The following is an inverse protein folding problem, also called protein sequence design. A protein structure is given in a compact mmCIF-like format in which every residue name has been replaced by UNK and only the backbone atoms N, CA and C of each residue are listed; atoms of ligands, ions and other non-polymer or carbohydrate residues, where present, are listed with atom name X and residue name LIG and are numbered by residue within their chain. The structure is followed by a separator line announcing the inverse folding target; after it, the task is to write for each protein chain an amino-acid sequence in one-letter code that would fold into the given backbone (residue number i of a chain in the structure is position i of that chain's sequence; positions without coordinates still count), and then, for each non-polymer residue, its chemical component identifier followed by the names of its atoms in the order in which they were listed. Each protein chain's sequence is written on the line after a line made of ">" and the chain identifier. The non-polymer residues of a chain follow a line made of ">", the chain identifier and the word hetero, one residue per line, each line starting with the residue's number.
data_IF_739316537957
#
_entry.id   IF_739316537957
#
_cell.length_a   1.000
_cell.length_b   1.000
_cell.length_c   1.000
_cell.angle_alpha   90.00
_cell.angle_beta   90.00
_cell.angle_gamma   90.00
#
_symmetry.space_group_name_H-M   'P 1'
#
loop_
_entity.id
_entity.type
_entity.pdbx_description
1 polymer ?
#
# COMPACT_ATOMS: atom_id res chain seq x y z
N UNK A 1 10.66 -0.27 17.31
CA UNK A 1 11.39 -0.79 16.34
C UNK A 1 12.69 -1.56 16.63
N UNK A 2 13.27 -2.54 16.13
CA UNK A 2 14.41 -3.64 16.59
C UNK A 2 15.28 -2.99 15.68
N UNK A 3 16.54 -2.10 16.13
CA UNK A 3 17.81 -1.51 15.51
C UNK A 3 18.85 -2.42 15.45
N UNK A 4 19.20 -3.13 14.51
CA UNK A 4 20.94 -3.66 14.55
C UNK A 4 21.48 -2.96 14.30
N UNK A 5 23.11 -2.65 14.70
CA UNK A 5 23.68 -2.07 13.63
C UNK A 5 25.11 -2.86 13.89
N UNK A 6 25.72 -3.33 12.70
CA UNK A 6 26.57 -3.93 12.72
C UNK A 6 27.56 -3.22 11.78
N UNK A 7 29.11 -3.60 12.08
CA UNK A 7 30.37 -3.09 11.29
C UNK A 7 31.15 -4.20 10.82
N UNK A 8 31.67 -4.27 9.33
CA UNK A 8 32.44 -5.22 9.03
C UNK A 8 33.91 -4.38 8.42
N UNK A 9 34.73 -4.89 8.98
CA UNK A 9 36.33 -4.64 8.48
C UNK A 9 36.25 -2.96 8.46
N UNK A 10 35.76 -2.71 9.93
CA UNK A 10 35.88 -1.34 10.52
C UNK A 10 34.81 -1.28 12.10
N UNK A 11 35.91 -0.43 13.28
CA UNK A 11 35.51 -0.42 14.02
C UNK A 11 34.44 0.85 14.71
N UNK A 12 33.26 0.79 15.08
CA UNK A 12 31.84 0.73 15.40
C UNK A 12 32.33 2.23 16.00
N UNK A 13 32.51 3.29 16.24
CA UNK A 13 32.80 4.81 16.47
C UNK A 13 31.59 4.87 17.70
N UNK A 14 31.50 5.39 18.61
CA UNK A 14 30.25 6.35 18.81
C UNK A 14 29.77 7.24 18.40
N UNK A 15 30.05 7.85 17.53
CA UNK A 15 29.84 9.46 16.49
C UNK A 15 28.60 8.74 15.74
N UNK A 16 29.44 7.10 15.12
CA UNK A 16 28.07 6.76 14.06
C UNK A 16 27.29 6.10 14.69
N UNK A 17 27.39 5.44 15.63
CA UNK A 17 26.09 4.57 16.35
C UNK A 17 24.73 6.12 16.55
N UNK A 18 25.68 6.94 17.53
CA UNK A 18 24.65 7.98 17.63
C UNK A 18 24.12 8.70 16.42
N UNK A 19 24.80 8.85 14.95
CA UNK A 19 23.90 9.28 13.93
C UNK A 19 23.39 8.48 12.96
N UNK A 20 23.88 7.21 13.57
CA UNK A 20 22.11 6.02 12.92
C UNK A 20 21.20 6.30 13.79
N UNK A 21 21.22 6.45 15.16
CA UNK A 21 19.99 5.84 15.94
C UNK A 21 19.52 7.14 16.00
N UNK A 22 20.09 8.55 15.58
CA UNK A 22 18.99 9.50 15.33
C UNK A 22 18.47 9.66 13.69
N UNK A 23 18.93 9.28 13.10
CA UNK A 23 18.60 9.29 11.52
C UNK A 23 17.74 8.12 11.36
N UNK A 24 17.79 7.05 12.14
CA UNK A 24 16.68 6.54 12.73
C UNK A 24 15.21 6.70 12.76
N UNK A 25 15.95 7.23 14.25
CA UNK A 25 14.73 8.01 15.14
C UNK A 25 13.72 8.61 14.30
N UNK A 26 14.67 9.72 13.35
CA UNK A 26 13.72 10.54 12.40
C UNK A 26 12.70 9.50 11.07
N UNK A 27 13.52 8.63 10.89
CA UNK A 27 12.84 7.67 9.86
C UNK A 27 11.39 6.99 10.57
N UNK A 28 11.82 6.89 11.74
CA UNK A 28 10.52 5.94 12.40
C UNK A 28 9.74 7.14 13.06
N UNK A 29 9.79 8.33 13.42
CA UNK A 29 8.96 9.29 13.73
C UNK A 29 7.66 10.13 12.76
N UNK A 30 8.49 9.50 11.10
CA UNK A 30 7.82 10.07 10.22
C UNK A 30 7.17 8.57 9.80
N UNK A 31 7.53 7.24 10.44
CA UNK A 31 6.95 6.21 9.86
C UNK A 31 6.62 5.26 11.02
N UNK A 32 5.64 4.95 11.61
CA UNK A 32 5.75 4.06 12.89
C UNK A 32 5.51 2.43 12.50
N UNK A 33 5.05 2.27 10.68
CA UNK A 33 4.91 0.81 10.94
C UNK A 33 6.68 0.18 10.77
N UNK A 34 7.82 0.59 10.57
CA UNK A 34 8.77 0.21 10.77
C UNK A 34 8.69 -0.86 11.72
N UNK A 35 8.81 -2.24 11.47
CA UNK A 35 9.21 -3.42 12.16
C UNK A 35 10.61 -3.50 12.52
N UNK A 36 11.27 -3.40 11.72
CA UNK A 36 12.81 -4.03 12.45
C UNK A 36 13.55 -2.68 11.02
N UNK A 37 15.09 -2.42 11.50
CA UNK A 37 16.05 -2.13 10.91
C UNK A 37 17.46 -2.56 11.33
N UNK A 38 17.95 -3.12 10.03
CA UNK A 38 19.66 -3.30 9.93
C UNK A 38 20.32 -2.19 9.39
N UNK A 39 21.17 -1.68 9.99
CA UNK A 39 22.59 -0.99 9.73
C UNK A 39 23.66 -1.59 9.16
N UNK A 40 24.34 -1.95 8.44
CA UNK A 40 25.52 -2.77 8.16
C UNK A 40 26.72 -1.46 7.37
N UNK A 41 28.16 -1.58 7.75
CA UNK A 41 29.15 -0.47 7.55
C UNK A 41 30.15 -1.23 7.47
N UNK A 42 30.49 -1.39 5.81
CA UNK A 42 31.59 -1.58 5.51
C UNK A 42 32.56 -0.96 4.77
N UNK A 43 33.76 -0.91 5.65
CA UNK A 43 34.98 -0.43 4.88
C UNK A 43 35.75 -1.66 3.33
N UNK A 44 35.45 -1.18 2.07
CA UNK A 44 35.88 -1.66 0.82
C UNK A 44 37.26 -1.13 0.27
N UNK A 45 38.06 -1.85 0.84
CA UNK A 45 39.44 -1.58 0.43
C UNK A 45 39.85 -1.65 -0.98
N UNK A 46 39.11 -2.17 -2.03
CA UNK A 46 39.22 -2.72 -3.43
C UNK A 46 38.44 -2.39 -4.11
N UNK A 47 38.02 -1.23 -4.77
CA UNK A 47 37.45 -0.80 -5.92
C UNK A 47 38.57 0.46 -6.79
N UNK A 48 38.95 -0.31 -7.78
CA UNK A 48 40.11 0.17 -8.83
C UNK A 48 39.75 1.96 -9.37
N UNK A 49 39.22 2.70 -8.49
CA UNK A 49 39.05 3.88 -9.10
C UNK A 49 38.97 5.12 -7.84
N UNK A 50 38.65 4.59 -6.54
CA UNK A 50 38.70 5.57 -5.67
C UNK A 50 39.42 4.85 -4.24
N UNK A 51 40.38 5.24 -3.34
CA UNK A 51 41.20 4.71 -2.45
C UNK A 51 39.92 4.64 -1.24
N UNK A 52 39.72 3.95 -0.37
CA UNK A 52 38.70 3.49 0.63
C UNK A 52 37.72 4.15 0.87
N UNK A 53 36.56 3.28 -0.12
CA UNK A 53 35.16 4.17 0.15
C UNK A 53 34.79 3.48 0.90
N UNK A 54 33.79 4.25 2.18
CA UNK A 54 32.69 3.50 2.90
C UNK A 54 31.79 3.07 2.65
N UNK A 55 30.63 2.26 2.49
CA UNK A 55 30.12 1.18 2.43
C UNK A 55 28.92 1.61 3.82
N UNK A 56 27.55 1.92 3.40
CA UNK A 56 26.56 2.14 4.12
C UNK A 56 25.39 1.73 3.77
N UNK A 57 25.30 0.27 4.24
CA UNK A 57 24.20 -0.94 4.10
C UNK A 57 22.79 -0.16 4.73
N UNK A 58 21.46 -0.21 4.54
CA UNK A 58 20.26 -0.21 5.30
C UNK A 58 19.59 -1.39 4.87
N UNK A 59 18.80 -1.94 5.54
CA UNK A 59 17.65 -2.84 5.37
C UNK A 59 16.77 -2.56 6.23
N UNK A 60 15.83 -2.13 6.18
CA UNK A 60 14.31 -1.71 7.07
C UNK A 60 13.20 -2.59 6.49
N UNK A 61 12.30 -3.00 6.98
CA UNK A 61 11.29 -4.17 7.09
C UNK A 61 10.06 -3.72 7.49
N UNK A 62 9.26 -3.39 6.98
CA UNK A 62 7.53 -2.87 6.84
C UNK A 62 6.62 -3.89 7.28
N UNK A 63 5.09 -3.81 7.23
CA UNK A 63 4.65 -4.87 7.56
C UNK A 63 3.91 -5.12 6.19
N UNK A 64 3.20 -6.74 5.94
CA UNK A 64 2.84 -7.24 4.60
C UNK A 64 4.16 -7.61 4.40
N UNK A 65 5.39 -8.02 4.85
CA UNK A 65 6.41 -8.33 4.18
C UNK A 65 7.44 -7.93 3.34
N UNK A 66 7.01 -6.47 3.63
CA UNK A 66 7.72 -5.52 2.49
C UNK A 66 9.31 -5.24 3.44
N UNK A 67 10.58 -5.19 2.35
CA UNK A 67 11.67 -5.28 2.88
C UNK A 67 12.16 -4.07 1.64
N UNK A 68 12.63 -3.02 2.37
CA UNK A 68 13.50 -2.26 1.69
C UNK A 68 15.04 -2.35 1.75
N UNK A 69 15.81 -2.00 0.85
CA UNK A 69 17.23 -2.02 1.11
C UNK A 69 18.05 -0.67 0.35
N UNK A 70 18.59 -0.24 0.92
CA UNK A 70 19.41 0.38 0.05
C UNK A 70 20.94 0.54 0.76
N UNK A 71 21.99 0.30 -0.53
CA UNK A 71 23.63 0.03 -0.23
C UNK A 71 23.88 1.46 -0.84
N UNK A 72 24.56 2.10 -0.05
CA UNK A 72 25.29 3.50 -0.59
C UNK A 72 26.96 3.21 -0.42
N UNK A 73 27.46 4.31 -1.02
CA UNK A 73 28.81 3.93 -0.93
C UNK A 73 30.06 5.21 -1.55
N UNK A 74 30.36 6.36 -0.49
CA UNK A 74 31.06 7.47 -0.56
C UNK A 74 32.42 7.38 -0.01
N UNK A 75 33.11 8.45 0.09
CA UNK A 75 34.21 8.85 0.79
C UNK A 75 34.51 9.04 2.18
N UNK A 76 32.97 9.28 2.70
CA UNK A 76 32.88 8.90 4.40
C UNK A 76 32.07 8.29 4.87
N UNK A 77 31.71 7.87 5.56
CA UNK A 77 30.86 7.17 6.41
C UNK A 77 29.86 7.46 6.62
N UNK A 78 29.94 8.75 6.93
CA UNK A 78 28.74 10.05 7.15
C UNK A 78 28.15 10.44 6.05
N UNK A 79 28.73 10.67 4.94
CA UNK A 79 28.59 10.65 3.75
C UNK A 79 27.16 9.92 3.18
N UNK A 80 27.77 7.76 2.98
CA UNK A 80 27.49 7.12 2.79
C UNK A 80 25.95 6.70 3.78
N UNK A 81 25.61 6.95 5.18
CA UNK A 81 24.89 6.64 5.88
C UNK A 81 23.96 7.66 5.74
N UNK A 82 24.06 9.09 5.48
CA UNK A 82 23.19 9.89 4.77
C UNK A 82 22.33 9.87 3.53
N UNK A 83 23.20 9.38 2.55
CA UNK A 83 22.86 9.11 1.42
C UNK A 83 21.96 7.93 1.51
N UNK A 84 22.55 6.79 2.26
CA UNK A 84 21.50 5.75 2.45
C UNK A 84 19.82 5.64 3.30
N UNK A 85 20.09 6.71 4.14
CA UNK A 85 19.00 6.95 4.42
C UNK A 85 18.24 8.00 3.83
N UNK A 86 18.35 8.71 3.30
CA UNK A 86 17.98 9.34 1.83
C UNK A 86 17.09 8.48 0.78
N UNK A 87 18.09 7.52 0.26
CA UNK A 87 17.51 6.88 -0.39
C UNK A 87 16.10 6.06 -0.02
N UNK A 88 16.38 5.06 1.34
CA UNK A 88 15.42 4.67 1.97
C UNK A 88 14.29 5.41 2.56
N UNK A 89 14.42 7.03 2.73
CA UNK A 89 13.16 7.91 3.26
C UNK A 89 12.26 8.23 1.77
N UNK A 90 12.84 8.42 0.81
CA UNK A 90 12.10 8.63 -0.56
C UNK A 90 11.57 7.27 -1.53
N UNK A 91 12.26 6.10 -0.62
CA UNK A 91 11.53 5.19 -1.22
C UNK A 91 10.31 4.46 -0.14
N UNK A 92 10.17 5.18 0.87
CA UNK A 92 9.41 4.83 2.13
C UNK A 92 8.15 6.04 1.75
N UNK A 93 8.69 6.94 1.30
CA UNK A 93 7.66 7.93 0.70
C UNK A 93 6.92 7.87 -0.20
N UNK A 94 7.47 6.76 -1.71
CA UNK A 94 6.67 6.58 -2.82
C UNK A 94 5.92 5.12 -1.86
N UNK A 95 6.45 4.43 -0.89
CA UNK A 95 5.54 2.87 -0.75
C UNK A 95 4.04 3.45 0.24
N UNK A 96 4.70 5.18 1.03
CA UNK A 96 3.17 5.91 1.15
C UNK A 96 2.24 6.35 0.41
N UNK A 97 2.36 7.03 -0.73
CA UNK A 97 2.08 7.54 -2.24
C UNK A 97 1.25 6.16 -2.86
N UNK A 98 2.26 4.67 -2.89
CA UNK A 98 1.26 3.78 -3.29
C UNK A 98 0.79 2.99 -2.55
N UNK A 99 0.62 3.06 -0.99
CA UNK A 99 -0.21 2.33 -0.15
C UNK A 99 -1.64 3.55 0.13
N UNK A 100 -1.49 5.00 0.44
CA UNK A 100 -2.35 5.75 0.23
C UNK A 100 -3.36 5.49 -0.92
N UNK A 101 -2.72 4.96 -2.15
CA UNK A 101 -3.30 4.62 -2.96
C UNK A 101 -4.13 3.74 -3.23
N UNK A 102 -3.72 2.37 -1.94
CA UNK A 102 -4.10 1.49 -1.77
C UNK A 102 -4.93 1.25 -0.31
N UNK A 103 -4.80 2.13 0.35
CA UNK A 103 -5.16 1.82 1.94
C UNK A 103 -6.78 2.97 1.69
N UNK A 104 -6.81 3.93 0.86
CA UNK A 104 -8.20 4.09 0.24
C UNK A 104 -8.75 3.38 -0.73
N UNK A 105 -8.51 1.97 -0.32
CA UNK A 105 -9.82 1.14 -0.65
C UNK A 105 -10.97 0.93 0.47
N UNK A 106 -11.28 2.47 0.87
CA UNK A 106 -12.53 2.51 0.76
C UNK A 106 -13.23 2.41 -0.72
N UNK A 107 -13.87 1.68 -1.50
CA UNK A 107 -14.29 1.95 -2.67
C UNK A 107 -15.27 2.74 -2.58
N UNK A 108 -14.76 3.61 -3.92
CA UNK A 108 -15.69 5.17 -2.82
C UNK A 108 -17.24 4.83 -3.40
N UNK A 109 -18.03 4.94 -2.43
CA UNK A 109 -19.57 4.39 -2.22
C UNK A 109 -20.16 4.63 -3.59
N UNK A 110 -20.01 3.52 -4.18
CA UNK A 110 -20.43 3.66 -5.67
C UNK A 110 -21.59 4.76 -6.03
N UNK A 111 -21.39 5.78 -6.58
CA UNK A 111 -22.00 6.56 -7.22
C UNK A 111 -23.27 6.06 -7.34
N UNK A 112 -23.30 4.90 -8.30
CA UNK A 112 -24.67 4.51 -9.35
C UNK A 112 -25.42 3.99 -8.49
N UNK A 113 -26.87 4.37 -8.40
CA UNK A 113 -27.95 3.79 -7.77
C UNK A 113 -28.80 2.73 -8.65
N UNK A 114 -29.15 1.64 -8.49
CA UNK A 114 -29.86 1.27 -9.35
C UNK A 114 -31.24 0.06 -8.33
N UNK A 115 -31.67 -0.70 -9.18
CA UNK A 115 -32.32 -1.62 -8.69
C UNK A 115 -32.21 -2.62 -9.70
N UNK A 116 -32.58 -4.17 -8.75
CA UNK A 116 -32.03 -5.18 -9.43
C UNK A 116 -33.64 -5.62 -10.29
N UNK A 117 -33.20 -5.66 -11.92
CA UNK A 117 -34.35 -5.78 -12.46
C UNK A 117 -34.36 -7.28 -12.97
N UNK A 118 -33.53 -8.08 -12.91
CA UNK A 118 -33.24 -9.64 -12.94
C UNK A 118 -32.43 -10.37 -12.82
N UNK A 119 -32.92 -10.93 -11.95
CA UNK A 119 -31.47 -12.37 -11.24
C UNK A 119 -31.71 -13.55 -11.53
N UNK A 120 -30.42 -14.11 -12.35
CA UNK A 120 -30.20 -15.67 -12.25
C UNK A 120 -29.45 -16.58 -11.42
N UNK A 121 -30.09 -16.58 -10.44
CA UNK A 121 -28.88 -17.38 -9.41
C UNK A 121 -28.46 -18.51 -9.65
N UNK A 122 -29.38 -19.59 -10.69
CA UNK A 122 -28.51 -20.67 -10.60
C UNK A 122 -27.02 -20.45 -11.81
N UNK A 123 -27.61 -19.49 -12.46
CA UNK A 123 -26.06 -19.41 -13.63
C UNK A 123 -24.87 -18.68 -13.28
N UNK A 124 -25.62 -17.41 -11.67
CA UNK A 124 -24.79 -16.47 -11.08
C UNK A 124 -24.39 -15.04 -11.33
N UNK A 125 -25.83 -14.55 -12.10
CA UNK A 125 -25.39 -13.55 -12.78
C UNK A 125 -27.09 -12.35 -12.80
N UNK A 126 -26.92 -11.34 -12.96
CA UNK A 126 -27.72 -10.44 -13.25
C UNK A 126 -27.75 -9.18 -13.63
N UNK A 127 -28.68 -8.26 -13.71
CA UNK A 127 -29.25 -6.73 -14.24
C UNK A 127 -29.48 -6.17 -13.23
N UNK A 128 -28.97 -4.72 -13.30
CA UNK A 128 -29.05 -3.62 -12.31
C UNK A 128 -29.43 -2.86 -13.35
N UNK A 129 -30.99 -2.37 -13.12
CA UNK A 129 -31.21 -0.42 -14.20
C UNK A 129 -31.15 0.07 -13.08
N UNK A 130 -30.09 0.96 -13.42
CA UNK A 130 -29.41 2.14 -13.11
C UNK A 130 -30.60 3.39 -13.23
N UNK A 131 -30.46 4.48 -12.25
CA UNK A 131 -31.43 5.64 -12.35
C UNK A 131 -30.81 6.54 -13.17
N UNK A 132 -31.62 6.55 -14.03
CA UNK A 132 -31.38 7.29 -15.72
C UNK A 132 -31.78 6.40 -16.62
N UNK A 133 -31.65 5.32 -16.40
CA UNK A 133 -31.67 4.23 -17.86
C UNK A 133 -30.49 3.80 -18.03
N UNK A 134 -30.73 2.27 -18.48
CA UNK A 134 -29.60 1.52 -19.08
C UNK A 134 -29.74 0.11 -18.05
N UNK A 135 -29.28 -1.29 -18.78
CA UNK A 135 -28.87 -2.45 -17.53
C UNK A 135 -27.87 -2.33 -17.79
N UNK A 136 -27.45 -2.72 -16.77
CA UNK A 136 -26.21 -2.52 -15.92
C UNK A 136 -25.88 -4.50 -15.79
N UNK A 137 -25.03 -4.95 -16.59
CA UNK A 137 -24.53 -6.70 -16.44
C UNK A 137 -24.14 -6.55 -14.74
N UNK A 138 -24.00 -7.76 -13.84
CA UNK A 138 -23.38 -7.79 -12.69
C UNK A 138 -23.27 -9.50 -13.09
N UNK A 139 -21.84 -9.77 -12.49
CA UNK A 139 -21.89 -11.49 -12.17
C UNK A 139 -21.49 -11.43 -10.47
N UNK A 140 -21.76 -12.48 -9.91
CA UNK A 140 -21.80 -13.00 -8.48
C UNK A 140 -20.62 -12.33 -7.52
N UNK A 141 -19.23 -12.84 -8.36
CA UNK A 141 -18.44 -12.40 -8.58
C UNK A 141 -18.08 -10.53 -7.61
N UNK A 142 -19.04 -10.04 -8.04
CA UNK A 142 -19.06 -8.18 -8.22
C UNK A 142 -20.14 -8.15 -6.71
N UNK A 143 -20.42 -9.04 -6.16
CA UNK A 143 -21.50 -9.34 -4.80
C UNK A 143 -20.27 -8.97 -3.61
N UNK A 144 -19.99 -7.86 -2.61
CA UNK A 144 -19.73 -7.58 -1.96
C UNK A 144 -20.63 -7.68 -0.42
N UNK A 145 -20.32 -8.58 0.46
CA UNK A 145 -20.70 -9.23 1.38
C UNK A 145 -21.94 -9.52 1.54
N UNK A 146 -22.69 -9.67 0.07
CA UNK A 146 -23.91 -10.48 -0.21
C UNK A 146 -23.96 -11.81 -0.92
N UNK A 147 -25.17 -12.41 -0.92
CA UNK A 147 -25.38 -13.68 -1.83
C UNK A 147 -26.72 -13.29 -2.39
N UNK A 148 -26.68 -13.79 -3.71
CA UNK A 148 -27.83 -14.17 -4.59
C UNK A 148 -29.05 -14.54 -3.61
N UNK A 149 -28.83 -15.35 -2.97
CA UNK A 149 -30.32 -15.78 -1.97
C UNK A 149 -30.52 -14.93 -1.19
N UNK A 150 -29.65 -13.73 -1.14
CA UNK A 150 -30.39 -12.25 -0.39
C UNK A 150 -30.81 -10.75 -1.28
N UNK A 151 -30.60 -11.07 -2.20
CA UNK A 151 -31.27 -10.29 -3.68
C UNK A 151 -32.53 -11.12 -3.92
N UNK A 152 -33.00 -9.78 -4.17
CA UNK A 152 -34.58 -10.37 -5.23
C UNK A 152 -34.44 -9.44 -6.00
N UNK A 153 -35.18 -9.09 -7.23
CA UNK A 153 -35.79 -8.77 -8.60
C UNK A 153 -36.61 -7.04 -7.34
N UNK A 154 -36.50 -5.93 -7.53
CA UNK A 154 -36.68 -4.66 -6.84
C UNK A 154 -36.25 -4.52 -5.93
N UNK A 155 -34.70 -4.86 -5.23
CA UNK A 155 -33.79 -5.06 -4.25
C UNK A 155 -33.08 -3.56 -5.02
N UNK A 156 -33.07 -2.58 -4.04
CA UNK A 156 -32.03 -1.28 -4.28
C UNK A 156 -30.23 -1.46 -4.16
N UNK A 157 -29.69 -1.66 -4.69
CA UNK A 157 -28.12 -1.60 -4.71
C UNK A 157 -27.70 -0.46 -5.17
N UNK A 158 -26.77 -0.41 -4.41
CA UNK A 158 -25.22 0.90 -5.04
C UNK A 158 -24.52 -0.41 -5.36
N UNK A 159 -23.48 0.26 -6.82
CA UNK A 159 -22.72 -0.19 -7.98
C UNK A 159 -22.00 0.32 -8.25
N UNK A 160 -20.51 -0.33 -8.38
CA UNK A 160 -19.39 0.28 -9.17
C UNK A 160 -18.90 -0.17 -11.20
N UNK A 161 -19.23 0.94 -11.64
CA UNK A 161 -20.05 0.43 -13.19
C UNK A 161 -18.76 1.00 -13.65
N UNK A 162 -17.74 -0.24 -14.91
CA UNK A 162 -16.62 -0.24 -15.14
C UNK A 162 -17.22 -0.83 -16.77
N UNK A 163 -16.42 -0.46 -18.04
CA UNK A 163 -16.56 -0.90 -19.36
C UNK A 163 -15.54 -1.73 -19.56
N UNK A 164 -16.88 -3.06 -19.62
CA UNK A 164 -16.04 -4.67 -20.07
C UNK A 164 -15.92 -4.82 -21.15
N UNK A 165 -15.36 -5.91 -21.65
CA UNK A 165 -15.21 -6.47 -22.65
C UNK A 165 -16.28 -6.47 -24.06
N UNK A 166 -17.58 -6.48 -22.68
CA UNK A 166 -19.05 -6.98 -24.00
C UNK A 166 -20.12 -5.47 -23.25
N UNK A 167 -19.20 -4.80 -22.63
CA UNK A 167 -19.92 -3.31 -22.84
C UNK A 167 -20.18 -2.94 -21.06
N UNK A 168 -21.11 -1.88 -20.24
CA UNK A 168 -20.73 -1.72 -18.48
C UNK A 168 -20.80 -2.88 -18.68
N UNK A 169 -20.38 -3.35 -16.97
CA UNK A 169 -20.89 -4.20 -16.03
C UNK A 169 -20.52 -3.80 -14.58
N UNK A 170 -21.07 -3.98 -13.88
CA UNK A 170 -20.65 -3.95 -12.37
C UNK A 170 -19.94 -4.97 -12.03
N UNK A 171 -18.50 -4.27 -11.26
CA UNK A 171 -17.74 -4.68 -10.42
C UNK A 171 -17.38 -4.61 -9.02
N UNK A 172 -18.31 -3.82 -8.39
CA UNK A 172 -18.74 -4.33 -7.09
C UNK A 172 -20.43 -3.71 -6.93
N UNK A 173 -21.13 -4.83 -6.01
CA UNK A 173 -21.97 -4.50 -5.80
C UNK A 173 -22.61 -4.58 -4.11
N UNK A 174 -23.58 -3.46 -3.78
CA UNK A 174 -23.55 -3.64 -2.42
C UNK A 174 -25.17 -2.74 -1.89
N UNK A 175 -25.79 -3.63 -0.65
CA UNK A 175 -27.04 -2.84 -0.50
C UNK A 175 -26.20 -1.09 -0.37
N UNK A 176 -27.43 -0.27 -0.45
CA UNK A 176 -27.10 1.42 -0.01
C UNK A 176 -26.91 1.28 1.45
N UNK A 177 -26.56 1.98 1.92
CA UNK A 177 -26.19 2.45 3.44
C UNK A 177 -27.32 2.60 4.17
N UNK A 178 -28.00 2.40 5.23
CA UNK A 178 -29.28 2.27 5.88
C UNK A 178 -29.58 3.86 5.99
N UNK A 179 -30.69 4.36 5.17
CA UNK A 179 -31.18 6.12 5.63
C UNK A 179 -31.47 5.95 7.00
N UNK A 180 -30.51 6.32 7.74
CA UNK A 180 -31.11 6.70 9.38
C UNK A 180 -31.74 7.63 8.91
N UNK A 181 -33.07 7.27 8.81
CA UNK A 181 -34.27 8.59 8.91
C UNK A 181 -34.00 9.60 10.63
N UNK A 182 -33.43 10.13 10.52
CA UNK A 182 -33.25 11.83 11.86
C UNK A 182 -34.76 12.24 11.20
N UNK A 183 -35.68 11.41 12.03
CA UNK A 183 -36.89 11.77 12.36
C UNK A 183 -36.56 13.08 13.19
N UNK A 184 -37.35 14.16 12.83
CA UNK A 184 -36.96 15.92 13.41
C UNK A 184 -38.63 15.63 14.02
#
# INVERSE_FOLDING_TARGET
>A
MDLEIESRHVDMTPRWKTEIETRMGDLQRGHEDLLHGRVTLTKNPHHKKLDNVAEALVIVTLPGRHTLTARKEDKTFEEAIRAAFHAISIELRKYREKRAQTEVRIPPVPPHRGVICKLFPQEGYGFILKEGGGEIYFHANALQGLTFERLEDGTEVVFGLEQGKKGPQATVVTLPPPIVSKVS
#
